data_IF_471158603340
#
_entry.id   IF_471158603340
#
_cell.length_a   1.000
_cell.length_b   1.000
_cell.length_c   1.000
_cell.angle_alpha   90.00
_cell.angle_beta   90.00
_cell.angle_gamma   90.00
#
_symmetry.space_group_name_H-M   'P 1'
#
loop_
_entity.id
_entity.type
_entity.pdbx_description
1 polymer ?
#
# COMPACT_ATOMS: atom_id res chain seq x y z
N UNK A 1 -11.76 -23.56 -26.34
CA UNK A 1 -10.41 -23.75 -25.78
C UNK A 1 -10.41 -24.46 -24.35
N UNK A 2 -9.33 -26.16 -24.53
CA UNK A 2 -9.27 -27.36 -23.58
C UNK A 2 -8.54 -26.03 -22.62
N UNK A 3 -7.96 -26.30 -21.44
CA UNK A 3 -6.83 -26.00 -20.49
C UNK A 3 -5.78 -26.21 -20.83
N UNK A 4 -5.86 -27.82 -21.53
CA UNK A 4 -4.21 -28.44 -22.08
C UNK A 4 -3.80 -26.96 -22.90
N UNK A 5 -4.43 -26.27 -23.80
CA UNK A 5 -3.81 -25.20 -24.77
C UNK A 5 -2.90 -23.75 -24.08
N UNK A 6 -3.36 -23.68 -23.26
CA UNK A 6 -2.33 -22.83 -22.43
C UNK A 6 -1.29 -23.32 -21.32
N UNK A 7 -0.85 -24.59 -21.69
CA UNK A 7 0.40 -25.10 -20.96
C UNK A 7 0.91 -25.65 -22.04
N UNK A 8 1.05 -25.58 -23.75
CA UNK A 8 1.20 -26.29 -24.67
C UNK A 8 3.02 -25.39 -24.88
N UNK A 9 4.01 -26.03 -24.56
CA UNK A 9 5.46 -25.20 -24.49
C UNK A 9 5.15 -25.20 -26.40
N UNK A 10 5.53 -23.98 -26.29
CA UNK A 10 5.59 -23.16 -27.87
C UNK A 10 6.98 -23.04 -27.65
N UNK A 11 7.96 -23.39 -28.80
CA UNK A 11 9.63 -22.94 -29.09
C UNK A 11 9.89 -21.90 -29.18
N UNK A 12 10.64 -21.20 -28.10
CA UNK A 12 10.93 -19.70 -28.18
C UNK A 12 10.33 -19.38 -26.80
N UNK A 13 9.15 -19.34 -26.05
CA UNK A 13 8.27 -19.68 -24.96
C UNK A 13 9.28 -19.38 -23.62
N UNK A 14 9.03 -18.45 -22.71
CA UNK A 14 9.21 -17.88 -21.48
C UNK A 14 9.31 -20.03 -20.89
N UNK A 15 10.65 -20.19 -20.17
CA UNK A 15 10.73 -21.41 -19.84
C UNK A 15 10.96 -20.97 -18.26
N UNK A 16 11.44 -20.02 -17.89
CA UNK A 16 11.26 -19.57 -16.38
C UNK A 16 10.56 -18.25 -16.16
N UNK A 17 9.82 -18.29 -14.60
CA UNK A 17 9.52 -17.00 -14.49
C UNK A 17 9.70 -17.43 -13.08
N UNK A 18 9.67 -16.01 -12.53
CA UNK A 18 9.79 -16.24 -10.56
C UNK A 18 8.54 -15.22 -10.62
N UNK A 19 8.25 -15.69 -9.42
CA UNK A 19 6.77 -15.16 -8.20
C UNK A 19 7.43 -14.74 -7.21
N UNK A 20 7.25 -13.39 -7.37
CA UNK A 20 7.75 -12.32 -5.98
C UNK A 20 6.18 -12.34 -5.54
N UNK A 21 6.33 -12.77 -3.78
CA UNK A 21 4.85 -12.31 -3.26
C UNK A 21 5.09 -12.00 -1.56
N UNK A 22 4.43 -11.21 -1.11
CA UNK A 22 5.01 -11.04 -0.10
C UNK A 22 4.52 -11.85 1.18
N UNK A 23 4.70 -11.97 2.07
CA UNK A 23 4.14 -12.83 3.37
C UNK A 23 3.03 -12.55 3.54
N UNK A 24 2.03 -13.69 3.27
CA UNK A 24 0.92 -13.81 3.24
C UNK A 24 0.45 -14.50 4.87
N UNK A 25 -0.34 -13.88 5.58
CA UNK A 25 -0.94 -14.39 6.81
C UNK A 25 -2.90 -14.26 6.92
N UNK A 26 -3.65 -15.60 6.54
CA UNK A 26 -4.69 -15.63 6.10
C UNK A 26 -5.35 -16.81 7.35
N UNK A 27 -6.25 -16.37 7.72
CA UNK A 27 -7.53 -16.76 8.73
C UNK A 27 -8.21 -16.04 9.74
N UNK A 28 -9.08 -16.62 10.64
CA UNK A 28 -9.87 -15.92 11.31
C UNK A 28 -8.97 -15.59 12.27
N UNK A 29 -8.93 -14.40 12.95
CA UNK A 29 -8.39 -13.34 14.15
C UNK A 29 -7.29 -12.82 13.12
N UNK A 30 -6.30 -13.31 12.10
CA UNK A 30 -5.43 -12.65 11.57
C UNK A 30 -5.15 -10.83 11.99
N UNK A 31 -6.16 -10.00 12.06
CA UNK A 31 -5.92 -8.91 12.94
C UNK A 31 -5.14 -8.65 14.24
N UNK A 32 -5.64 -9.31 14.79
CA UNK A 32 -5.36 -9.21 15.96
C UNK A 32 -3.84 -9.90 16.33
N UNK A 33 -3.13 -10.23 15.33
CA UNK A 33 -1.95 -10.36 14.86
C UNK A 33 -0.83 -9.89 14.41
N UNK A 34 -1.08 -8.74 13.83
CA UNK A 34 -0.80 -7.21 13.17
C UNK A 34 -0.05 -6.98 13.97
N UNK A 35 -0.08 -6.46 15.25
CA UNK A 35 0.58 -5.82 16.46
C UNK A 35 2.44 -6.78 17.20
N UNK A 36 1.81 -8.38 16.61
CA UNK A 36 3.51 -8.99 16.62
C UNK A 36 3.73 -8.47 15.34
N UNK A 37 3.08 -8.91 14.26
CA UNK A 37 4.00 -8.82 13.11
C UNK A 37 4.66 -7.41 12.27
N UNK A 38 4.05 -6.35 13.30
CA UNK A 38 4.40 -5.03 13.12
C UNK A 38 5.85 -4.74 14.19
N UNK A 39 5.62 -5.32 15.23
CA UNK A 39 7.10 -5.33 16.30
C UNK A 39 7.97 -6.79 15.54
N UNK A 40 7.64 -7.46 14.92
CA UNK A 40 8.58 -8.75 14.52
C UNK A 40 9.28 -7.71 12.71
N UNK A 41 8.71 -6.73 12.60
CA UNK A 41 8.90 -5.87 11.55
C UNK A 41 10.22 -5.01 11.99
N UNK A 42 9.93 -4.50 13.22
CA UNK A 42 11.05 -3.53 13.97
C UNK A 42 10.42 -2.32 14.03
N UNK A 43 8.63 -2.40 13.98
CA UNK A 43 8.04 -0.86 13.61
C UNK A 43 8.35 -0.68 15.46
N UNK A 44 7.69 0.64 15.25
CA UNK A 44 7.61 1.36 16.70
C UNK A 44 6.57 2.49 16.82
N UNK A 45 6.57 3.34 16.33
CA UNK A 45 5.20 3.93 15.69
C UNK A 45 4.84 3.85 14.51
N UNK A 46 3.40 3.50 14.16
CA UNK A 46 2.81 3.23 12.95
C UNK A 46 1.54 4.21 12.49
N UNK A 47 1.74 4.39 11.43
CA UNK A 47 0.72 5.36 10.56
C UNK A 47 -0.32 4.00 10.30
N UNK A 48 -1.79 3.95 10.80
CA UNK A 48 -2.65 3.14 10.40
C UNK A 48 -3.58 4.12 9.23
N UNK A 49 -3.80 3.65 7.81
CA UNK A 49 -4.30 4.19 7.01
C UNK A 49 -5.55 3.74 6.63
N UNK A 50 -6.83 4.22 6.57
CA UNK A 50 -8.12 3.97 6.27
C UNK A 50 -9.21 5.06 5.93
N UNK A 51 -10.60 4.67 4.94
CA UNK A 51 -11.22 5.34 4.27
C UNK A 51 -11.91 5.53 5.75
N UNK A 52 -12.59 6.70 5.28
CA UNK A 52 -14.10 7.09 6.26
C UNK A 52 -14.86 6.08 6.75
N UNK A 53 -15.07 5.17 6.19
CA UNK A 53 -16.40 4.33 5.75
C UNK A 53 -15.57 3.26 6.59
N UNK A 54 -14.81 2.55 6.33
CA UNK A 54 -13.93 1.27 7.19
C UNK A 54 -13.65 1.91 8.55
N UNK A 55 -13.06 2.91 8.60
CA UNK A 55 -12.33 3.69 9.84
C UNK A 55 -13.82 3.43 11.03
N UNK A 56 -14.87 3.78 10.31
CA UNK A 56 -16.05 3.46 11.60
C UNK A 56 -16.10 2.19 11.90
N UNK A 57 -15.97 0.82 11.59
CA UNK A 57 -15.61 -0.51 11.59
C UNK A 57 -14.81 -1.02 12.62
N UNK A 58 -14.82 -2.19 13.10
CA UNK A 58 -14.58 -3.24 14.23
C UNK A 58 -13.03 -2.92 13.98
N UNK A 59 -12.68 -3.19 12.85
CA UNK A 59 -11.97 -4.02 11.82
C UNK A 59 -10.31 -3.06 11.83
N UNK A 60 -10.53 -2.04 12.08
CA UNK A 60 -9.29 -0.74 12.57
C UNK A 60 -9.28 -0.30 13.55
N UNK A 61 -9.95 -0.83 14.72
CA UNK A 61 -9.70 -0.63 15.93
C UNK A 61 -9.28 -2.32 16.64
N UNK A 62 -9.63 -3.47 16.31
CA UNK A 62 -8.76 -4.35 16.24
C UNK A 62 -7.23 -4.32 15.82
N UNK A 63 -7.05 -3.79 15.25
CA UNK A 63 -5.66 -3.50 14.53
C UNK A 63 -5.10 -2.17 15.32
N UNK A 64 -5.87 -1.28 15.65
CA UNK A 64 -5.00 -0.44 16.46
C UNK A 64 -4.92 -0.89 18.05
N UNK A 65 -6.00 -1.70 18.74
CA UNK A 65 -5.64 -2.34 20.05
C UNK A 65 -4.73 -3.00 20.31
N UNK A 66 -4.49 -3.84 18.65
CA UNK A 66 -2.99 -5.06 18.59
C UNK A 66 -1.67 -4.50 18.85
N UNK A 67 -1.60 -3.43 18.05
CA UNK A 67 -0.44 -2.65 17.95
C UNK A 67 0.20 -2.07 19.34
N UNK A 68 -1.32 -0.92 19.74
CA UNK A 68 -0.86 -0.88 21.05
C UNK A 68 -0.82 -1.95 22.80
N UNK A 69 -1.31 -2.93 22.25
CA UNK A 69 -1.01 -4.13 23.23
C UNK A 69 0.18 -4.49 23.38
N UNK A 70 0.84 -4.85 22.15
CA UNK A 70 2.76 -4.62 22.32
C UNK A 70 3.78 -3.39 22.40
N UNK A 71 2.69 -2.64 22.73
CA UNK A 71 3.80 -1.35 23.03
C UNK A 71 3.91 -0.38 21.76
N UNK A 72 3.54 -0.25 20.98
CA UNK A 72 3.41 0.33 19.52
C UNK A 72 2.85 1.54 19.26
N UNK A 73 3.11 2.76 19.19
CA UNK A 73 2.69 3.99 19.39
C UNK A 73 1.56 3.93 17.34
N UNK A 74 0.47 3.79 17.85
CA UNK A 74 -0.62 4.11 16.11
C UNK A 74 -1.44 4.82 16.37
N UNK A 75 -1.35 5.83 15.19
CA UNK A 75 -1.75 6.86 14.96
C UNK A 75 -2.16 6.98 13.27
N UNK A 76 -4.24 6.67 13.11
CA UNK A 76 -5.20 6.46 12.61
C UNK A 76 -5.38 7.69 11.55
N UNK A 77 -4.82 7.34 10.44
CA UNK A 77 -5.48 8.30 8.95
C UNK A 77 -6.42 7.89 8.52
N UNK A 78 -7.47 8.64 8.48
CA UNK A 78 -8.93 8.37 8.29
C UNK A 78 -9.78 8.88 7.10
N UNK A 79 -9.01 10.01 6.16
CA UNK A 79 -9.34 10.56 5.04
C UNK A 79 -8.98 9.97 3.88
N UNK A 80 -8.66 8.80 3.72
CA UNK A 80 -8.50 7.86 2.28
C UNK A 80 -9.62 8.14 1.44
N UNK A 81 -9.62 9.31 0.34
CA UNK A 81 -10.57 8.71 -0.76
C UNK A 81 -10.85 7.32 -1.65
N UNK A 82 -11.83 7.15 -1.32
CA UNK A 82 -12.51 6.22 -2.33
C UNK A 82 -11.91 7.25 -3.96
N UNK A 83 -11.29 6.28 -5.22
CA UNK A 83 -10.93 6.86 -6.05
C UNK A 83 -9.78 7.86 -5.90
N UNK A 84 -8.66 7.64 -5.12
CA UNK A 84 -7.50 8.44 -4.82
C UNK A 84 -7.44 9.56 -6.37
N UNK A 85 -6.96 10.91 -5.48
CA UNK A 85 -6.47 11.51 -6.47
C UNK A 85 -5.09 12.33 -6.04
N UNK A 86 -4.64 12.91 -6.84
CA UNK A 86 -3.26 13.98 -6.49
C UNK A 86 -3.46 14.16 -5.04
N UNK A 87 -4.04 15.29 -5.07
CA UNK A 87 -4.69 15.70 -3.71
C UNK A 87 -4.81 14.99 -2.73
N UNK A 88 -5.44 13.82 -2.43
CA UNK A 88 -5.88 12.84 -1.77
C UNK A 88 -4.35 12.26 -1.34
N UNK A 89 -3.26 11.46 -2.57
CA UNK A 89 -1.75 11.05 -2.18
C UNK A 89 -1.47 12.44 -1.44
N UNK A 90 -1.21 13.90 -1.67
CA UNK A 90 -0.41 15.11 -1.51
C UNK A 90 -0.85 15.25 0.52
N UNK A 91 -2.17 14.70 0.53
CA UNK A 91 -2.16 15.14 1.98
C UNK A 91 -2.14 13.94 2.93
N UNK A 92 -2.03 12.44 2.51
CA UNK A 92 -1.77 11.16 3.02
C UNK A 92 -0.75 11.60 3.24
N UNK A 93 0.58 12.02 1.98
CA UNK A 93 2.10 12.08 2.57
C UNK A 93 2.15 12.78 2.98
N UNK A 94 1.47 14.10 3.49
CA UNK A 94 1.61 14.92 4.42
C UNK A 94 2.02 15.02 5.92
N UNK A 95 0.50 13.89 6.14
CA UNK A 95 0.20 13.61 7.71
C UNK A 95 1.52 12.40 7.79
N UNK A 96 1.80 11.46 6.89
CA UNK A 96 3.09 10.69 7.11
C UNK A 96 4.42 11.10 7.28
N UNK A 97 4.57 12.50 6.53
CA UNK A 97 5.96 13.03 6.50
C UNK A 97 5.85 14.10 8.06
N UNK A 98 4.70 14.40 8.81
CA UNK A 98 4.82 15.40 9.85
C UNK A 98 4.90 14.42 10.92
N UNK A 99 4.58 12.93 11.32
CA UNK A 99 4.00 11.77 12.10
C UNK A 99 5.23 11.32 12.33
N UNK A 100 6.28 11.22 11.48
CA UNK A 100 7.44 10.24 11.67
C UNK A 100 7.63 9.13 12.03
N UNK A 101 6.31 8.65 11.45
CA UNK A 101 6.18 7.25 11.56
C UNK A 101 7.38 6.26 10.81
N UNK A 102 7.68 4.80 12.00
CA UNK A 102 8.86 4.18 11.04
C UNK A 102 8.24 3.12 10.35
N UNK A 103 6.71 2.56 10.26
CA UNK A 103 6.23 1.56 9.96
C UNK A 103 4.39 1.78 9.15
N UNK A 104 3.82 1.52 8.77
CA UNK A 104 2.70 1.83 7.81
C UNK A 104 1.66 -0.04 7.68
N UNK A 105 0.38 0.40 8.60
CA UNK A 105 -0.51 -0.34 8.18
C UNK A 105 -2.05 -0.21 7.54
N UNK A 106 -2.45 -0.20 6.42
CA UNK A 106 -3.66 0.03 5.84
C UNK A 106 -4.72 -1.14 5.79
N UNK A 107 -5.69 -0.63 6.18
CA UNK A 107 -6.88 -0.95 6.35
C UNK A 107 -7.85 -0.69 5.74
N UNK A 108 -8.46 -1.47 4.56
CA UNK A 108 -9.21 -1.26 3.38
C UNK A 108 -9.16 -1.45 2.35
N UNK A 109 -9.23 -1.24 1.12
CA UNK A 109 -9.54 -1.52 -0.26
C UNK A 109 -8.09 -0.92 -0.98
N UNK A 110 -8.48 -0.89 -2.15
CA UNK A 110 -7.04 -0.39 -3.03
C UNK A 110 -7.15 0.86 -2.53
N UNK A 111 -7.80 1.68 -2.47
CA UNK A 111 -7.38 2.97 -2.53
C UNK A 111 -6.89 3.47 -1.22
N UNK A 112 -6.73 2.73 -0.14
CA UNK A 112 -6.46 2.66 1.29
C UNK A 112 -4.73 2.51 1.08
N UNK A 113 -4.66 1.06 0.43
CA UNK A 113 -3.28 0.31 -0.13
C UNK A 113 -2.86 1.59 -0.92
N UNK A 114 -3.02 1.87 -1.98
CA UNK A 114 -2.35 2.43 -2.61
C UNK A 114 -2.62 4.25 -2.24
N UNK A 115 -2.80 4.89 -1.20
CA UNK A 115 -2.74 5.94 -0.82
C UNK A 115 -1.49 5.75 0.41
N UNK A 116 -1.65 4.95 1.02
CA UNK A 116 -0.84 3.64 1.81
C UNK A 116 0.58 4.08 1.23
N UNK A 117 1.12 3.23 0.44
CA UNK A 117 2.15 3.03 -0.82
C UNK A 117 2.43 4.34 -1.22
N UNK A 118 1.83 5.43 -1.49
CA UNK A 118 2.36 6.81 -1.96
C UNK A 118 3.24 7.27 -1.12
N UNK A 119 2.07 7.57 0.28
CA UNK A 119 2.26 7.83 1.45
C UNK A 119 3.79 7.70 2.14
N UNK A 120 4.42 6.63 2.22
CA UNK A 120 5.53 5.77 2.71
C UNK A 120 6.35 6.23 1.80
N UNK A 121 6.41 6.63 0.44
CA UNK A 121 7.53 6.69 -0.49
C UNK A 121 7.63 7.62 -0.39
N UNK A 122 6.90 9.17 -0.45
CA UNK A 122 6.83 10.32 -0.47
C UNK A 122 7.14 10.73 1.42
N UNK A 123 7.20 10.12 1.94
CA UNK A 123 7.95 10.42 3.69
C UNK A 123 9.21 9.96 3.85
N UNK A 124 9.62 9.45 2.80
CA UNK A 124 10.56 8.46 3.05
C UNK A 124 11.97 8.95 1.80
N UNK A 125 11.38 9.35 0.92
CA UNK A 125 12.00 10.26 -0.49
C UNK A 125 11.16 11.26 -0.64
N UNK A 126 10.86 12.43 0.05
CA UNK A 126 10.55 13.83 -0.71
C UNK A 126 11.14 14.11 -1.81
N UNK A 127 10.05 14.53 -2.92
CA UNK A 127 10.52 14.95 -4.54
C UNK A 127 9.12 16.06 -4.29
N UNK A 128 9.05 16.23 -5.90
CA UNK A 128 8.18 17.00 -6.45
C UNK A 128 7.14 15.99 -6.92
N UNK A 129 5.96 16.10 -6.51
CA UNK A 129 4.99 14.85 -7.04
C UNK A 129 4.80 14.16 -8.52
N UNK A 130 4.93 14.88 -9.29
CA UNK A 130 5.11 14.20 -10.85
C UNK A 130 6.72 13.08 -11.02
N UNK A 131 7.61 13.53 -10.36
CA UNK A 131 9.28 12.64 -10.34
C UNK A 131 8.66 11.28 -10.28
N UNK A 132 8.18 10.64 -9.37
CA UNK A 132 7.81 9.49 -9.46
C UNK A 132 6.13 8.85 -10.40
N UNK A 133 5.41 9.62 -10.84
CA UNK A 133 4.89 9.27 -11.55
C UNK A 133 4.82 8.22 -12.78
N UNK A 134 4.41 7.16 -13.39
CA UNK A 134 4.66 7.09 -14.78
C UNK A 134 4.37 8.14 -15.80
N UNK A 135 5.70 7.74 -16.90
CA UNK A 135 5.65 8.31 -17.81
C UNK A 135 4.14 7.80 -18.77
N UNK A 136 4.22 8.62 -19.67
CA UNK A 136 4.49 10.31 -20.08
C UNK A 136 3.98 11.46 -19.16
N UNK A 137 3.02 11.09 -18.27
CA UNK A 137 2.65 12.38 -17.67
C UNK A 137 3.63 12.46 -16.59
N UNK A 138 4.17 11.73 -15.56
CA UNK A 138 5.14 12.25 -14.71
C UNK A 138 6.91 11.55 -15.61
N UNK A 139 7.67 12.09 -14.81
CA UNK A 139 9.10 11.33 -15.42
C UNK A 139 9.90 10.17 -14.88
N UNK A 140 8.78 9.13 -14.29
CA UNK A 140 9.15 7.71 -13.58
C UNK A 140 10.64 7.78 -12.63
N UNK A 141 10.57 8.71 -12.27
CA UNK A 141 12.37 8.57 -11.23
C UNK A 141 12.44 7.11 -10.55
N UNK A 142 13.01 6.29 -10.58
CA UNK A 142 13.24 5.37 -9.83
C UNK A 142 13.15 5.95 -8.58
N UNK A 143 12.55 4.84 -7.48
CA UNK A 143 13.18 4.61 -5.96
C UNK A 143 14.01 4.95 -5.47
N UNK A 144 14.68 5.48 -4.61
CA UNK A 144 16.10 5.87 -4.27
C UNK A 144 16.63 4.60 -3.58
N UNK A 145 15.67 3.91 -2.90
CA UNK A 145 15.81 3.33 -1.56
C UNK A 145 14.51 2.41 -1.20
N UNK A 146 15.11 1.53 -0.55
CA UNK A 146 14.28 0.51 0.29
C UNK A 146 13.08 1.39 1.23
N UNK A 147 11.68 1.02 1.35
CA UNK A 147 10.68 1.89 2.16
C UNK A 147 10.35 1.37 3.38
N UNK A 148 9.70 1.75 4.24
CA UNK A 148 9.20 1.61 5.47
C UNK A 148 8.42 0.49 5.45
N UNK A 149 8.47 -0.56 6.44
CA UNK A 149 7.59 -1.70 6.38
C UNK A 149 6.17 -1.25 6.01
N UNK A 150 5.14 -1.89 5.75
CA UNK A 150 3.69 -1.81 5.30
C UNK A 150 3.15 -3.18 5.44
N UNK A 151 2.49 -2.86 6.43
CA UNK A 151 1.17 -4.50 6.68
C UNK A 151 0.17 -3.63 6.03
N UNK A 152 -0.77 -5.07 4.92
CA UNK A 152 -1.81 -4.16 4.36
C UNK A 152 -2.68 -5.41 4.53
N UNK A 153 -3.73 -4.97 5.04
CA UNK A 153 -5.19 -5.55 5.71
C UNK A 153 -6.23 -5.51 4.49
N UNK A 154 -6.30 -6.10 3.42
CA UNK A 154 -7.13 -5.68 2.63
C UNK A 154 -8.54 -5.94 2.94
N UNK A 155 -9.86 -5.29 2.69
CA UNK A 155 -11.14 -5.47 2.44
C UNK A 155 -12.02 -5.86 1.71
N UNK A 156 -11.11 -5.80 0.37
CA UNK A 156 -11.94 -5.96 -0.73
C UNK A 156 -10.89 -6.96 -1.93
N UNK A 157 -11.87 -7.47 -2.50
CA UNK A 157 -11.04 -8.44 -3.39
C UNK A 157 -10.98 -8.05 -4.25
N UNK A 158 -9.61 -8.59 -5.79
CA UNK A 158 -9.47 -8.07 -7.06
C UNK A 158 -8.53 -7.14 -7.38
N UNK A 159 -8.46 -6.09 -7.04
CA UNK A 159 -7.40 -5.02 -6.97
C UNK A 159 -5.61 -5.19 -6.78
N UNK A 160 -5.71 -6.56 -5.69
CA UNK A 160 -4.18 -6.65 -5.77
C UNK A 160 -3.12 -6.22 -5.39
N UNK A 161 -3.85 -4.61 -4.81
CA UNK A 161 -2.75 -3.83 -4.28
C UNK A 161 -2.05 -4.28 -3.36
N UNK A 162 -2.26 -5.27 -2.50
CA UNK A 162 -1.50 -5.92 -1.16
C UNK A 162 -0.33 -6.38 -1.79
N UNK A 163 -0.13 -6.95 -2.89
CA UNK A 163 0.65 -8.09 -3.79
C UNK A 163 1.54 -6.70 -5.01
N UNK A 164 0.83 -5.64 -5.39
CA UNK A 164 1.57 -4.66 -6.49
C UNK A 164 2.31 -3.70 -5.75
N UNK A 165 3.89 -3.49 -6.26
CA UNK A 165 4.27 -2.00 -6.10
C UNK A 165 3.92 -1.26 -7.15
N UNK A 166 2.32 -1.02 -6.90
CA UNK A 166 1.91 0.03 -7.85
C UNK A 166 0.34 0.66 -6.98
N UNK A 167 1.15 2.41 -7.03
CA UNK A 167 -0.28 2.89 -6.20
C UNK A 167 -0.79 3.82 -7.64
N UNK A 168 -2.14 3.34 -7.72
CA UNK A 168 -2.92 4.48 -8.57
C UNK A 168 -3.41 5.67 -8.46
N UNK A 169 -3.66 6.32 -8.90
CA UNK A 169 -4.32 7.88 -8.68
C UNK A 169 -5.11 8.73 -9.85
N UNK A 170 -6.33 9.17 -9.55
CA UNK A 170 -6.67 10.20 -10.83
C UNK A 170 -5.91 11.67 -10.77
N UNK A 171 -5.27 12.03 -11.80
CA UNK A 171 -4.29 13.43 -12.05
C UNK A 171 -6.08 14.44 -12.19
N UNK A 172 -6.13 14.82 -11.43
CA UNK A 172 -7.69 16.05 -11.51
C UNK A 172 -7.54 17.29 -12.90
N UNK A 173 -5.98 17.60 -12.65
CA UNK A 173 -5.65 18.62 -14.01
C UNK A 173 -5.87 18.06 -14.92
N UNK A 174 -5.59 16.95 -15.83
CA UNK A 174 -5.43 16.35 -17.14
C UNK A 174 -6.55 15.42 -16.73
N UNK A 175 -7.19 15.48 -16.34
CA UNK A 175 -8.79 14.59 -16.26
C UNK A 175 -8.26 12.28 -16.53
N UNK A 176 -6.79 12.23 -16.17
CA UNK A 176 -6.32 11.46 -16.40
C UNK A 176 -5.77 10.29 -15.10
N UNK A 177 -6.15 8.57 -15.50
CA UNK A 177 -5.75 8.27 -14.10
C UNK A 177 -4.56 7.41 -14.56
N UNK A 178 -3.66 7.68 -13.44
CA UNK A 178 -2.26 7.21 -13.67
C UNK A 178 -1.65 6.58 -12.49
N UNK A 179 -0.18 6.30 -12.31
CA UNK A 179 0.10 5.54 -11.38
C UNK A 179 1.61 5.71 -11.12
N UNK A 180 2.16 5.26 -10.12
CA UNK A 180 3.29 5.17 -9.13
C UNK A 180 3.77 3.50 -9.15
N UNK A 181 4.81 3.03 -10.39
CA UNK A 181 5.31 1.63 -10.06
C UNK A 181 6.65 1.88 -9.57
N UNK A 182 6.60 0.71 -8.43
CA UNK A 182 8.34 0.52 -8.22
C UNK A 182 7.99 -0.83 -7.85
N UNK A 183 9.05 -1.30 -7.79
CA UNK A 183 9.27 -3.06 -7.36
C UNK A 183 9.62 -2.54 -5.64
N UNK A 184 8.67 -4.02 -5.19
CA UNK A 184 8.26 -3.80 -4.15
C UNK A 184 10.05 -4.55 -3.14
#
# INVERSE_FOLDING_TARGET
MSFSEYFTHKPGGDRVFSVEAPKIKFGRGSLQEVGDDAKALGMTRVAVFTDPRVGQMEHVNKVVESLKSKGLDAEVYDQVAVEPTDISFKQGSLFASEGKFDGFVSVGGGSVMDTCKASNLYSCYPADFLDYVNAPIGKAVPVPGILKPHIACPTTFGTASECTGIAIFDLLEMEAKTGIVSPM
#
